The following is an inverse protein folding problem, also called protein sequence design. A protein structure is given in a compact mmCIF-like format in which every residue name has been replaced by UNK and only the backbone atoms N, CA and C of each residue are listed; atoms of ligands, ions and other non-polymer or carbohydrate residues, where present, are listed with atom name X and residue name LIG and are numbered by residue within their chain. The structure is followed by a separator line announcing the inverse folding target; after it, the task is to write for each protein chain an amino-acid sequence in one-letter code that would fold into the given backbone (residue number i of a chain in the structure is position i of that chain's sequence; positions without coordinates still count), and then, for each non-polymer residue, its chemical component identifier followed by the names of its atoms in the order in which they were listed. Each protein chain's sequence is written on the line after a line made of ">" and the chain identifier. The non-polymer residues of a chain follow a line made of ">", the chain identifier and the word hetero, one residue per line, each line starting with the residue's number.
data_IF_872939652230
#
_entry.id   IF_872939652230
#
_cell.length_a   1.000
_cell.length_b   1.000
_cell.length_c   1.000
_cell.angle_alpha   90.00
_cell.angle_beta   90.00
_cell.angle_gamma   90.00
#
_symmetry.space_group_name_H-M   'P 1'
#
loop_
_entity.id
_entity.type
_entity.pdbx_description
1 polymer ?
#
# COMPACT_ATOMS: atom_id res chain seq x y z
N UNK A 1 -23.90 -3.38 6.67
CA UNK A 1 -23.81 -2.52 5.21
C UNK A 1 -21.83 -1.69 5.00
N UNK A 2 -21.37 -2.06 4.05
CA UNK A 2 -20.71 -1.59 3.65
C UNK A 2 -20.95 -0.05 3.20
N UNK A 3 -20.30 1.12 3.33
CA UNK A 3 -20.25 2.23 3.11
C UNK A 3 -19.30 2.88 1.75
N UNK A 4 -20.00 3.08 1.16
CA UNK A 4 -19.51 3.47 -0.44
C UNK A 4 -19.18 4.83 -0.51
N UNK A 5 -17.84 5.14 -0.94
CA UNK A 5 -17.90 7.11 -0.80
C UNK A 5 -16.98 7.04 -2.69
N UNK A 6 -17.36 8.39 -3.21
CA UNK A 6 -16.52 8.30 -4.48
C UNK A 6 -15.31 9.59 -4.00
N UNK A 7 -14.62 8.91 -4.63
CA UNK A 7 -13.15 9.88 -4.47
C UNK A 7 -12.91 11.08 -5.47
N UNK A 8 -12.44 12.20 -4.74
CA UNK A 8 -12.49 13.08 -5.88
C UNK A 8 -11.16 14.05 -5.93
N UNK A 9 -10.03 13.45 -5.76
CA UNK A 9 -8.94 13.70 -6.21
C UNK A 9 -7.99 14.60 -4.64
N UNK A 10 -8.90 14.65 -3.84
CA UNK A 10 -7.99 15.14 -2.45
C UNK A 10 -7.76 13.94 -1.64
N UNK A 11 -6.67 13.58 -0.85
CA UNK A 11 -6.77 12.90 0.42
C UNK A 11 -7.65 12.73 1.25
N UNK A 12 -8.16 11.17 1.19
CA UNK A 12 -9.17 10.82 2.09
C UNK A 12 -9.25 10.90 3.53
N UNK A 13 -10.11 11.88 4.28
CA UNK A 13 -9.51 11.75 5.45
C UNK A 13 -10.21 10.57 5.99
N UNK A 14 -11.78 10.44 5.81
CA UNK A 14 -12.22 9.06 6.12
C UNK A 14 -11.43 7.91 5.95
N UNK A 15 -10.96 7.57 4.68
CA UNK A 15 -10.03 6.74 4.49
C UNK A 15 -8.86 6.51 5.53
N UNK A 16 -8.18 7.78 5.67
CA UNK A 16 -6.79 7.46 6.58
C UNK A 16 -7.34 7.70 8.01
N UNK A 17 -8.63 8.24 8.49
CA UNK A 17 -9.17 7.77 10.01
C UNK A 17 -9.12 6.71 10.45
N UNK A 18 -9.46 5.47 9.31
CA UNK A 18 -10.09 4.47 9.02
C UNK A 18 -8.63 3.73 9.70
N UNK A 19 -7.89 4.08 8.35
CA UNK A 19 -6.32 3.22 8.35
C UNK A 19 -5.73 3.59 9.42
N UNK A 20 -5.79 4.82 10.36
CA UNK A 20 -5.07 4.84 11.73
C UNK A 20 -5.64 4.04 13.24
N UNK A 21 -6.79 4.03 12.61
CA UNK A 21 -7.47 3.24 13.79
C UNK A 21 -6.66 1.54 13.99
N UNK A 22 -7.06 1.38 14.90
CA UNK A 22 -6.71 -0.58 15.59
C UNK A 22 -7.85 -1.08 14.25
N UNK A 23 -7.03 -2.29 13.59
CA UNK A 23 -8.03 -3.13 12.69
C UNK A 23 -8.41 -2.76 11.61
N UNK A 24 -7.99 -1.39 10.81
CA UNK A 24 -8.55 -0.72 9.93
C UNK A 24 -8.06 -0.89 8.52
N UNK A 25 -9.36 -1.76 7.86
CA UNK A 25 -9.31 -2.33 6.25
C UNK A 25 -10.40 -1.22 5.36
N UNK A 26 -10.02 -0.97 4.34
CA UNK A 26 -10.19 -0.08 3.00
C UNK A 26 -9.85 -1.00 2.12
N UNK A 27 -10.59 -0.86 1.16
CA UNK A 27 -10.64 -0.86 -0.35
C UNK A 27 -10.09 0.22 -1.34
N UNK A 28 -9.27 0.47 -1.45
CA UNK A 28 -8.83 1.62 -2.59
C UNK A 28 -8.23 1.61 -3.94
N UNK A 29 -8.52 2.16 -4.95
CA UNK A 29 -7.95 2.76 -5.80
C UNK A 29 -6.93 2.66 -6.54
N UNK A 30 -6.65 2.03 -7.45
CA UNK A 30 -5.05 2.01 -8.10
C UNK A 30 -4.95 2.10 -9.27
N UNK A 31 -3.63 2.90 -10.16
CA UNK A 31 -3.60 2.67 -11.68
C UNK A 31 -4.00 1.54 -12.73
N UNK A 32 -4.03 0.58 -11.76
CA UNK A 32 -4.52 -1.10 -12.42
C UNK A 32 -5.35 -1.33 -12.13
N UNK A 33 -6.48 -1.37 -10.85
CA UNK A 33 -7.48 -1.70 -10.51
C UNK A 33 -7.70 -1.68 -8.99
N UNK A 34 -7.90 -1.94 -8.19
CA UNK A 34 -8.01 -2.05 -6.44
C UNK A 34 -7.39 -3.02 -5.69
N UNK A 35 -7.55 -2.37 -4.43
CA UNK A 35 -6.19 -2.89 -3.24
C UNK A 35 -7.24 -3.06 -1.66
N UNK A 36 -6.49 -3.76 -1.29
CA UNK A 36 -7.07 -3.78 0.33
C UNK A 36 -6.28 -3.39 1.13
N UNK A 37 -5.93 -2.55 1.44
CA UNK A 37 -5.04 -1.65 2.90
C UNK A 37 -5.07 -1.93 4.04
N UNK A 38 -4.53 -2.09 4.70
CA UNK A 38 -4.55 -2.47 5.79
C UNK A 38 -3.20 -1.76 6.93
N UNK A 39 -2.97 -0.96 8.11
CA UNK A 39 -1.48 -0.75 8.88
C UNK A 39 -0.95 -1.59 9.45
N UNK A 40 -1.87 -2.42 10.18
CA UNK A 40 -1.57 -2.93 11.28
C UNK A 40 -1.96 -4.98 11.11
N UNK A 41 -1.09 -5.25 12.65
CA UNK A 41 -1.79 -7.17 12.47
C UNK A 41 -2.61 -7.50 12.22
N UNK A 42 -4.19 -6.81 13.35
CA UNK A 42 -5.25 -7.08 12.85
C UNK A 42 -6.46 -6.85 11.86
N UNK A 43 -6.16 -5.92 10.61
CA UNK A 43 -6.42 -5.16 9.81
C UNK A 43 -5.89 -6.11 9.21
N UNK A 44 -4.67 -7.18 8.86
CA UNK A 44 -3.68 -7.98 8.19
C UNK A 44 -4.17 -9.44 8.04
N UNK A 45 -5.36 -9.83 9.57
CA UNK A 45 -5.79 -11.03 9.75
C UNK A 45 -7.06 -10.48 8.86
N UNK A 46 -7.59 -9.92 9.13
CA UNK A 46 -9.00 -9.38 8.20
C UNK A 46 -8.79 -9.50 7.06
N UNK A 47 -7.74 -9.03 6.28
CA UNK A 47 -7.57 -9.15 4.86
C UNK A 47 -6.74 -10.61 4.33
N UNK A 48 -6.23 -11.75 5.25
CA UNK A 48 -6.35 -13.02 4.89
C UNK A 48 -7.37 -13.29 5.04
N UNK A 49 -8.40 -13.39 5.72
CA UNK A 49 -9.33 -13.78 5.61
C UNK A 49 -10.45 -13.59 4.59
N UNK A 50 -10.79 -12.75 4.13
CA UNK A 50 -11.58 -12.08 3.42
C UNK A 50 -11.05 -12.38 2.11
N UNK A 51 -10.14 -12.27 1.44
CA UNK A 51 -9.05 -13.63 0.39
C UNK A 51 -9.18 -14.88 0.32
N UNK A 52 -9.21 -15.50 1.33
CA UNK A 52 -8.64 -16.87 1.52
C UNK A 52 -7.30 -17.12 1.04
N UNK A 53 -6.35 -16.22 1.59
CA UNK A 53 -5.04 -15.88 1.28
C UNK A 53 -4.20 -16.73 1.38
N UNK A 54 -3.31 -17.91 0.98
CA UNK A 54 -2.02 -18.58 1.79
C UNK A 54 -1.26 -17.75 2.66
N UNK A 55 -1.05 -17.81 3.98
CA UNK A 55 -0.36 -17.23 4.88
C UNK A 55 1.36 -17.44 4.50
N UNK A 56 1.57 -17.55 3.58
CA UNK A 56 3.21 -17.63 3.30
C UNK A 56 3.24 -17.09 1.90
N UNK A 57 1.99 -16.10 1.41
CA UNK A 57 2.20 -15.17 0.46
C UNK A 57 2.03 -13.76 0.91
N UNK A 58 2.99 -13.04 1.26
CA UNK A 58 2.75 -11.92 1.99
C UNK A 58 2.48 -10.60 1.59
N UNK A 59 2.15 -9.81 2.56
CA UNK A 59 1.52 -8.51 1.37
C UNK A 59 2.78 -7.64 1.11
N UNK A 60 2.37 -6.60 0.58
CA UNK A 60 3.27 -5.29 0.22
C UNK A 60 3.50 -4.47 0.56
N UNK A 61 4.78 -3.65 1.10
CA UNK A 61 4.92 -2.20 1.27
C UNK A 61 4.62 -1.54 0.54
N UNK A 62 3.75 -0.30 0.44
CA UNK A 62 3.21 0.61 -0.20
C UNK A 62 4.56 2.02 0.79
N UNK A 63 5.61 2.39 0.01
CA UNK A 63 6.41 3.45 0.15
C UNK A 63 5.54 4.96 -0.34
N UNK A 64 5.24 5.95 0.52
CA UNK A 64 4.75 7.09 -0.25
C UNK A 64 5.90 8.15 -0.70
N UNK A 65 7.33 8.09 -0.57
CA UNK A 65 8.34 8.70 -0.67
C UNK A 65 9.73 7.93 -1.16
N UNK A 66 10.55 7.56 -1.37
CA UNK A 66 12.45 7.40 -1.69
C UNK A 66 12.89 7.70 -0.53
N UNK A 67 12.72 8.47 0.30
CA UNK A 67 13.10 8.40 1.23
C UNK A 67 12.69 7.43 2.45
N UNK A 68 11.12 7.11 2.65
CA UNK A 68 10.98 5.83 3.05
C UNK A 68 11.28 5.02 2.95
N UNK A 69 11.47 4.89 1.19
CA UNK A 69 12.31 3.51 0.86
C UNK A 69 13.53 3.15 0.96
N UNK A 70 14.40 4.58 1.36
CA UNK A 70 15.38 4.37 1.85
C UNK A 70 15.95 4.18 3.10
N UNK A 71 15.05 4.82 4.17
CA UNK A 71 15.26 4.14 5.18
C UNK A 71 14.97 2.69 5.99
N UNK A 72 13.49 1.96 4.91
CA UNK A 72 13.35 1.02 5.20
C UNK A 72 13.81 -0.40 4.83
N UNK A 73 14.72 0.17 3.30
CA UNK A 73 15.28 -0.72 2.21
C UNK A 73 16.58 -1.28 2.16
N UNK A 74 17.36 -2.55 1.92
CA UNK A 74 18.91 -2.48 1.45
C UNK A 74 19.10 -2.28 0.05
N UNK A 75 19.39 -0.94 -0.34
CA UNK A 75 19.54 -0.53 -1.12
C UNK A 75 21.31 -0.17 -1.94
N UNK A 76 21.74 -0.78 -3.11
CA UNK A 76 23.08 -0.63 -3.43
C UNK A 76 22.32 1.05 -4.80
N UNK A 77 23.84 1.83 -4.74
CA UNK A 77 23.35 2.90 -5.85
C UNK A 77 22.75 2.24 -7.31
N UNK A 78 22.60 1.31 -7.78
CA UNK A 78 22.47 1.24 -8.88
C UNK A 78 20.64 0.59 -9.16
N UNK A 79 20.27 0.16 -7.80
CA UNK A 79 18.91 0.06 -7.12
C UNK A 79 18.19 1.10 -6.69
N UNK A 80 19.29 1.95 -6.21
CA UNK A 80 18.03 3.55 -5.58
C UNK A 80 18.07 4.24 -7.29
N UNK A 81 19.11 4.24 -8.23
CA UNK A 81 19.00 5.08 -9.26
C UNK A 81 17.86 4.21 -10.25
N UNK A 82 17.70 2.58 -10.02
CA UNK A 82 16.58 2.34 -10.88
C UNK A 82 14.81 2.82 -10.22
N UNK A 83 14.80 2.96 -8.83
CA UNK A 83 13.78 3.03 -8.21
C UNK A 83 13.20 4.91 -8.61
N UNK A 84 14.08 5.72 -8.53
CA UNK A 84 14.59 6.70 -8.81
C UNK A 84 14.50 7.47 -10.42
N UNK A 85 14.55 7.15 -11.47
CA UNK A 85 13.90 6.57 -12.47
C UNK A 85 12.22 6.52 -12.60
N UNK A 86 12.21 5.36 -11.83
CA UNK A 86 10.81 5.07 -11.66
C UNK A 86 10.15 6.14 -11.49
N UNK A 87 10.54 6.81 -9.99
CA UNK A 87 9.38 8.18 -9.16
C UNK A 87 9.67 9.15 -10.07
N UNK A 88 10.75 9.60 -10.83
CA UNK A 88 10.54 10.81 -11.35
C UNK A 88 9.63 10.71 -13.12
N UNK A 89 9.39 9.69 -13.22
CA UNK A 89 8.67 9.33 -14.97
C UNK A 89 7.51 8.97 -14.42
N UNK A 90 7.01 8.97 -13.08
CA UNK A 90 5.66 8.02 -12.43
C UNK A 90 5.29 7.22 -12.40
N UNK A 91 6.21 5.79 -12.95
CA UNK A 91 5.76 4.48 -13.24
C UNK A 91 5.51 3.77 -12.32
N UNK A 92 4.40 3.20 -11.98
CA UNK A 92 4.38 1.92 -11.02
C UNK A 92 5.06 0.82 -11.35
N UNK A 93 5.43 0.97 -10.23
CA UNK A 93 7.33 -0.42 -9.84
C UNK A 93 6.82 -0.64 -8.71
N UNK A 94 6.10 -1.97 -8.88
CA UNK A 94 6.32 -3.44 -7.83
C UNK A 94 7.87 -4.16 -8.17
N UNK A 95 8.21 -4.36 -6.96
CA UNK A 95 9.78 -5.27 -6.81
C UNK A 95 9.06 -6.67 -5.96
N UNK A 96 9.15 -7.41 -6.28
CA UNK A 96 9.10 -8.68 -4.84
C UNK A 96 10.41 -8.96 -5.21
N UNK A 97 11.34 -8.56 -3.53
CA UNK A 97 12.46 -8.48 -2.83
C UNK A 97 12.47 -10.17 -2.55
#
# INVERSE_FOLDING_TARGET
>A
MTKHIQWNGTLSQEGYDILKGEGGCIVCPTKVGYIIMTSDKAGLERKFEAKERNRNKPGVVLCGSMDELRALAQLNPEIEAFYQKHWDEDILLGCIL
#
